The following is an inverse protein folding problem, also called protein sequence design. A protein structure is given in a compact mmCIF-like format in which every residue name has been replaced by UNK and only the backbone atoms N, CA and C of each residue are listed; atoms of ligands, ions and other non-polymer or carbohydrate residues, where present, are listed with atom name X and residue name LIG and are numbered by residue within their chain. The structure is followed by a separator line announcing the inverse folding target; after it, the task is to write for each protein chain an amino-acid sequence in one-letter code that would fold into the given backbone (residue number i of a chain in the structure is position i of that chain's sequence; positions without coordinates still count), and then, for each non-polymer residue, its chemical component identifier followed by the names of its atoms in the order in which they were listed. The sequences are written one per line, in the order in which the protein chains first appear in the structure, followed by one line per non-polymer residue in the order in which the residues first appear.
data_IF_878778788374
#
_entry.id   IF_878778788374
#
_cell.length_a   1.000
_cell.length_b   1.000
_cell.length_c   1.000
_cell.angle_alpha   90.00
_cell.angle_beta   90.00
_cell.angle_gamma   90.00
#
_symmetry.space_group_name_H-M   'P 1'
#
loop_
_entity.id
_entity.type
_entity.pdbx_description
1 polymer ?
#
# COMPACT_ATOMS: atom_id res chain seq x y z
N UNK A 1 -6.57 -76.17 10.86
CA UNK A 1 -7.59 -74.64 10.40
C UNK A 1 -8.74 -75.20 9.26
N UNK A 2 -10.29 -75.59 9.89
CA UNK A 2 -11.31 -75.53 9.45
C UNK A 2 -11.60 -74.74 7.83
N UNK A 3 -12.61 -74.77 7.74
CA UNK A 3 -13.08 -74.02 6.34
C UNK A 3 -14.22 -73.10 6.81
N UNK A 4 -14.36 -72.70 8.27
CA UNK A 4 -15.23 -72.31 8.91
C UNK A 4 -13.91 -71.00 9.54
N UNK A 5 -13.26 -71.34 9.76
CA UNK A 5 -12.04 -70.59 10.51
C UNK A 5 -11.17 -69.57 9.69
N UNK A 6 -11.61 -70.35 8.04
CA UNK A 6 -10.52 -69.50 7.09
C UNK A 6 -12.09 -68.56 6.46
N UNK A 7 -12.71 -68.58 6.74
CA UNK A 7 -13.81 -67.64 6.34
C UNK A 7 -14.51 -66.56 6.88
N UNK A 8 -13.86 -66.78 8.68
CA UNK A 8 -14.20 -66.20 9.64
C UNK A 8 -12.71 -65.02 9.44
N UNK A 9 -11.69 -65.48 8.97
CA UNK A 9 -10.22 -64.56 8.93
C UNK A 9 -10.51 -63.76 7.39
N UNK A 10 -11.15 -64.53 6.74
CA UNK A 10 -11.32 -63.78 5.49
C UNK A 10 -12.45 -62.28 5.56
N UNK A 11 -13.64 -63.04 6.19
CA UNK A 11 -14.45 -61.73 6.98
C UNK A 11 -13.46 -60.50 7.66
N UNK A 12 -12.59 -61.04 8.42
CA UNK A 12 -12.24 -59.94 9.48
C UNK A 12 -11.49 -59.33 8.34
N UNK A 13 -10.31 -59.79 7.82
CA UNK A 13 -9.77 -58.95 7.08
C UNK A 13 -10.51 -57.96 5.60
N UNK A 14 -11.48 -58.59 5.24
CA UNK A 14 -11.99 -57.75 4.36
C UNK A 14 -12.84 -56.45 5.17
N UNK A 15 -13.31 -56.60 6.22
CA UNK A 15 -13.49 -56.15 7.80
C UNK A 15 -12.25 -54.77 7.53
N UNK A 16 -11.19 -55.14 7.72
CA UNK A 16 -10.23 -54.29 8.17
C UNK A 16 -9.88 -53.37 7.41
N UNK A 17 -10.16 -54.27 6.21
CA UNK A 17 -9.58 -53.36 4.69
C UNK A 17 -10.50 -52.45 4.42
N UNK A 18 -12.12 -52.34 4.66
CA UNK A 18 -13.34 -51.40 4.58
C UNK A 18 -12.69 -50.29 5.48
N UNK A 19 -12.48 -50.98 6.70
CA UNK A 19 -12.16 -49.91 8.44
C UNK A 19 -11.32 -48.76 7.35
N UNK A 20 -9.93 -49.79 7.18
CA UNK A 20 -8.62 -48.82 6.63
C UNK A 20 -8.87 -48.03 5.69
N UNK A 21 -9.74 -48.46 4.50
CA UNK A 21 -10.17 -47.59 3.35
C UNK A 21 -11.25 -46.47 3.88
N UNK A 22 -11.89 -46.44 4.96
CA UNK A 22 -13.15 -45.74 5.06
C UNK A 22 -12.33 -44.26 6.00
N UNK A 23 -11.42 -44.88 7.13
CA UNK A 23 -10.44 -43.81 8.10
C UNK A 23 -9.52 -42.95 6.19
N UNK A 24 -9.09 -43.32 5.77
CA UNK A 24 -8.20 -43.41 4.86
C UNK A 24 -9.14 -41.96 3.96
N UNK A 25 -10.12 -42.11 3.77
CA UNK A 25 -11.54 -41.17 3.29
C UNK A 25 -11.70 -39.99 4.00
N UNK A 26 -11.89 -40.59 4.95
CA UNK A 26 -12.35 -39.26 6.25
C UNK A 26 -10.93 -38.16 6.24
N UNK A 27 -10.19 -38.58 6.56
CA UNK A 27 -8.86 -37.91 7.07
C UNK A 27 -8.23 -37.14 5.49
N UNK A 28 -8.79 -37.53 4.22
CA UNK A 28 -8.28 -37.02 3.18
C UNK A 28 -9.22 -35.75 2.82
N UNK A 29 -10.25 -36.26 2.84
CA UNK A 29 -11.91 -35.76 3.11
C UNK A 29 -11.47 -33.88 4.27
N UNK A 30 -11.08 -34.63 5.08
CA UNK A 30 -10.86 -33.72 6.72
C UNK A 30 -9.42 -32.55 6.20
N UNK A 31 -8.06 -33.38 5.44
CA UNK A 31 -7.37 -32.54 5.31
C UNK A 31 -7.82 -31.99 3.63
N UNK A 32 -8.45 -31.86 2.63
CA UNK A 32 -8.79 -31.33 1.67
C UNK A 32 -10.18 -30.34 2.42
N UNK A 33 -10.93 -30.27 3.28
CA UNK A 33 -11.36 -29.27 4.04
C UNK A 33 -10.09 -28.14 4.73
N UNK A 34 -9.73 -28.30 5.65
CA UNK A 34 -8.61 -27.68 6.51
C UNK A 34 -7.85 -26.67 5.54
N UNK A 35 -7.44 -27.45 4.50
CA UNK A 35 -6.45 -26.96 3.14
C UNK A 35 -7.51 -26.09 2.11
N UNK A 36 -8.41 -26.09 2.11
CA UNK A 36 -9.99 -24.67 1.81
C UNK A 36 -9.57 -23.96 2.51
N UNK A 37 -10.18 -24.28 3.74
CA UNK A 37 -10.22 -23.33 4.94
C UNK A 37 -8.83 -22.40 5.09
N UNK A 38 -7.30 -23.17 4.95
CA UNK A 38 -6.74 -21.95 5.24
C UNK A 38 -6.40 -21.10 3.79
N UNK A 39 -6.60 -21.96 2.72
CA UNK A 39 -6.31 -21.17 1.32
C UNK A 39 -7.68 -20.02 1.50
N UNK A 40 -9.06 -19.93 1.87
CA UNK A 40 -9.56 -19.24 2.05
C UNK A 40 -9.21 -18.10 3.17
N UNK A 41 -8.59 -18.17 4.33
CA UNK A 41 -7.92 -17.29 5.43
C UNK A 41 -6.77 -16.47 4.86
N UNK A 42 -6.13 -17.40 4.24
CA UNK A 42 -5.06 -16.71 3.55
C UNK A 42 -5.27 -15.67 2.80
N UNK A 43 -6.26 -15.58 1.51
CA UNK A 43 -7.04 -14.88 0.89
C UNK A 43 -7.62 -13.85 1.45
N UNK A 44 -8.36 -13.83 2.48
CA UNK A 44 -9.08 -13.03 3.60
C UNK A 44 -7.95 -11.91 3.84
N UNK A 45 -6.92 -12.59 4.95
CA UNK A 45 -5.94 -11.57 5.10
C UNK A 45 -4.99 -10.99 4.26
N UNK A 46 -4.52 -11.75 2.72
CA UNK A 46 -4.09 -10.79 1.69
C UNK A 46 -4.67 -9.82 1.02
N UNK A 47 -6.40 -9.68 1.17
CA UNK A 47 -7.06 -8.80 0.54
C UNK A 47 -6.78 -7.90 1.83
N UNK A 48 -7.15 -7.63 3.36
CA UNK A 48 -7.02 -6.82 3.86
C UNK A 48 -5.74 -6.26 3.82
N UNK A 49 -4.88 -6.79 3.88
CA UNK A 49 -3.15 -6.03 3.92
C UNK A 49 -3.14 -5.41 2.29
N UNK A 50 -3.71 -6.38 1.46
CA UNK A 50 -3.50 -4.67 0.41
C UNK A 50 -4.27 -4.13 0.79
N UNK A 51 -5.32 -3.81 1.11
CA UNK A 51 -5.96 -2.75 1.25
C UNK A 51 -5.40 -1.69 2.26
N UNK A 52 -5.14 -1.74 3.75
CA UNK A 52 -4.75 -1.37 4.19
C UNK A 52 -3.47 -0.72 4.03
N UNK A 53 -2.45 -1.36 3.13
CA UNK A 53 -1.09 -0.86 2.34
C UNK A 53 -1.64 -0.05 1.30
N UNK A 54 -2.49 -0.21 0.43
CA UNK A 54 -3.24 0.97 -0.29
C UNK A 54 -3.41 1.85 0.50
N UNK A 55 -4.78 1.83 1.25
CA UNK A 55 -4.82 3.24 2.50
C UNK A 55 -3.95 4.00 2.71
N UNK A 56 -2.75 3.08 3.74
CA UNK A 56 -1.40 3.87 4.24
C UNK A 56 -0.67 4.36 2.83
N UNK A 57 -0.12 4.18 1.44
CA UNK A 57 0.41 4.33 0.59
C UNK A 57 -0.22 6.18 0.44
N UNK A 58 -1.62 5.48 -0.13
CA UNK A 58 -2.23 6.97 -0.39
C UNK A 58 -2.32 8.01 0.40
N UNK A 59 -2.42 8.03 1.85
CA UNK A 59 -2.19 8.93 3.27
C UNK A 59 -0.90 8.82 2.74
N UNK A 60 -0.13 8.64 2.40
CA UNK A 60 1.75 9.09 2.52
C UNK A 60 1.74 9.95 1.56
N UNK A 61 1.38 9.71 0.91
CA UNK A 61 1.85 10.19 -1.08
C UNK A 61 0.86 11.38 -0.68
N UNK A 62 -0.23 11.36 -0.33
CA UNK A 62 -1.11 12.71 -0.16
C UNK A 62 -0.11 14.08 0.76
N UNK A 63 -0.07 13.15 1.95
CA UNK A 63 0.79 13.67 3.14
C UNK A 63 2.37 14.90 2.43
N UNK A 64 2.72 14.04 1.53
CA UNK A 64 4.46 14.41 0.58
C UNK A 64 3.89 15.15 0.33
N UNK A 65 2.46 15.27 -0.80
CA UNK A 65 2.23 16.06 -2.17
C UNK A 65 1.71 17.26 -1.54
N UNK A 66 1.24 17.34 0.03
CA UNK A 66 0.64 18.73 0.85
C UNK A 66 2.01 19.61 0.97
N UNK A 67 2.82 18.54 1.47
CA UNK A 67 3.98 19.10 1.69
C UNK A 67 4.84 19.74 0.88
N UNK A 68 5.22 19.11 0.06
CA UNK A 68 5.94 19.60 -1.57
C UNK A 68 5.01 20.74 -1.69
N UNK A 69 4.11 20.50 -2.03
CA UNK A 69 3.08 22.13 -2.25
C UNK A 69 2.97 22.96 -1.53
N UNK A 70 3.31 22.84 -0.30
CA UNK A 70 3.48 24.48 1.15
C UNK A 70 4.94 25.01 0.84
N UNK A 71 5.84 23.87 0.99
CA UNK A 71 7.44 24.23 0.70
C UNK A 71 7.57 24.90 -0.66
N UNK A 72 6.54 24.69 -1.88
CA UNK A 72 7.07 25.40 -3.00
C UNK A 72 6.03 26.69 -2.81
N UNK A 73 5.15 27.00 -2.34
CA UNK A 73 4.59 28.07 -2.27
C UNK A 73 5.40 28.97 -1.09
N UNK A 74 5.90 28.76 0.10
CA UNK A 74 7.28 29.26 0.90
C UNK A 74 7.80 29.85 -0.18
N UNK A 75 8.92 29.11 -1.19
CA UNK A 75 9.99 29.30 -1.70
C UNK A 75 9.64 30.35 -2.65
N UNK A 76 8.11 30.59 -3.18
CA UNK A 76 8.02 31.08 -4.40
C UNK A 76 7.15 32.54 -4.15
N UNK A 77 6.63 32.28 -2.72
CA UNK A 77 6.44 33.74 -1.93
C UNK A 77 7.44 34.46 -1.56
N UNK A 78 8.76 33.37 -1.35
CA UNK A 78 9.99 34.63 -1.21
C UNK A 78 10.66 35.09 -1.82
N UNK A 79 10.48 34.23 -2.76
CA UNK A 79 11.44 34.64 -4.87
C UNK A 79 10.58 35.83 -5.18
N UNK A 80 9.32 35.61 -5.02
CA UNK A 80 7.84 36.69 -5.37
C UNK A 80 8.48 38.46 -4.38
N UNK A 81 8.64 37.72 -3.56
CA UNK A 81 9.53 38.78 -2.48
C UNK A 81 10.39 39.95 -2.92
N UNK A 82 11.10 38.81 -3.16
CA UNK A 82 12.88 39.72 -2.84
C UNK A 82 12.81 40.39 -4.60
N UNK A 83 11.76 39.84 -5.77
CA UNK A 83 11.83 40.15 -7.16
C UNK A 83 10.87 41.84 -6.95
N UNK A 84 9.87 41.55 -5.94
CA UNK A 84 9.27 43.07 -5.85
C UNK A 84 10.37 44.04 -5.26
N UNK A 85 10.88 43.89 -3.82
CA UNK A 85 11.80 44.29 -3.35
C UNK A 85 13.19 45.04 -4.69
N UNK A 86 13.49 44.25 -5.07
CA UNK A 86 14.57 44.25 -6.14
C UNK A 86 13.89 45.56 -7.59
N UNK A 87 12.72 45.19 -7.55
CA UNK A 87 11.89 46.12 -8.57
C UNK A 87 12.13 47.76 -7.77
N UNK A 88 11.45 47.98 -7.07
CA UNK A 88 10.90 48.57 -6.22
C UNK A 88 12.82 49.56 -6.00
N UNK A 89 14.02 49.02 -5.73
CA UNK A 89 15.06 49.06 -5.83
C UNK A 89 15.54 50.00 -7.02
N UNK A 90 15.41 49.16 -7.88
CA UNK A 90 15.06 49.87 -9.30
C UNK A 90 14.74 51.30 -10.09
N UNK A 91 13.33 50.91 -9.36
CA UNK A 91 12.43 52.27 -9.37
C UNK A 91 12.28 53.36 -8.61
N UNK A 92 13.41 52.92 -7.56
CA UNK A 92 13.70 54.64 -6.62
C UNK A 92 15.08 54.92 -7.37
N UNK A 93 16.03 54.32 -8.15
CA UNK A 93 17.17 54.78 -8.78
C UNK A 93 16.96 55.59 -10.23
N UNK A 94 15.69 55.53 -10.72
CA UNK A 94 15.40 55.86 -11.72
C UNK A 94 15.05 57.29 -11.09
N UNK A 95 13.96 57.10 -10.22
CA UNK A 95 13.20 58.31 -9.76
C UNK A 95 14.01 59.31 -9.52
N UNK A 96 15.30 59.07 -8.27
CA UNK A 96 16.30 59.43 -8.33
C UNK A 96 17.17 60.36 -9.28
N UNK A 97 17.25 59.54 -9.80
CA UNK A 97 18.29 60.20 -11.08
C UNK A 97 17.37 61.01 -12.13
N UNK A 98 15.79 61.12 -12.49
CA UNK A 98 15.05 61.95 -12.58
C UNK A 98 15.17 63.11 -12.05
N UNK A 99 15.05 63.07 -10.54
CA UNK A 99 14.77 64.25 -9.52
C UNK A 99 16.33 64.95 -9.98
N UNK A 100 17.43 64.50 -10.26
CA UNK A 100 18.87 64.75 -10.42
C UNK A 100 19.17 65.59 -11.19
N UNK A 101 18.63 65.04 -12.81
CA UNK A 101 18.57 65.63 -14.11
C UNK A 101 17.49 66.88 -13.63
N UNK A 102 16.59 66.67 -13.16
CA UNK A 102 15.63 68.20 -13.03
C UNK A 102 16.37 69.45 -12.26
N UNK A 103 16.81 68.96 -11.09
CA UNK A 103 17.22 70.01 -10.37
C UNK A 103 18.71 70.68 -11.11
N UNK A 104 19.52 69.79 -12.03
CA UNK A 104 20.40 70.20 -12.44
C UNK A 104 20.45 70.65 -14.07
N UNK A 105 18.93 70.99 -14.17
CA UNK A 105 18.37 71.47 -15.54
C UNK A 105 19.07 70.81 -16.76
N UNK A 106 19.39 69.61 -16.48
CA UNK A 106 20.03 68.64 -17.49
C UNK A 106 18.47 68.00 -18.51
N UNK A 107 18.65 67.74 -19.73
CA UNK A 107 17.90 67.54 -20.54
C UNK A 107 18.07 66.19 -21.06
#
# INVERSE_FOLDING_TARGET
MDMQEIIEKINEAEQKAAEIKANALEKAGGIASKAEERASEIDRLAEADCKALRESSLKNATREAQKRYDDEITVNRAKASKYCADRLKDTDKIVNDIVRRIVRGDR
#
